data_IF_257644109475
#
_entry.id   IF_257644109475
#
_cell.length_a   1.000
_cell.length_b   1.000
_cell.length_c   1.000
_cell.angle_alpha   90.00
_cell.angle_beta   90.00
_cell.angle_gamma   90.00
#
_symmetry.space_group_name_H-M   'P 1'
#
loop_
_entity.id
_entity.type
_entity.pdbx_description
1 polymer ?
#
# COMPACT_ATOMS: atom_id res chain seq x y z
N UNK A 1 -30.51 12.33 -1.64
CA UNK A 1 -29.71 13.36 -1.49
C UNK A 1 -29.15 13.04 0.06
N UNK A 2 -28.45 13.29 0.39
CA UNK A 2 -27.47 13.01 1.63
C UNK A 2 -26.58 14.38 1.70
N UNK A 3 -26.59 14.76 2.89
CA UNK A 3 -25.79 15.43 3.44
C UNK A 3 -24.33 15.23 4.14
N UNK A 4 -24.10 13.97 3.94
CA UNK A 4 -22.66 13.47 4.23
C UNK A 4 -21.85 13.73 3.54
N UNK A 5 -20.75 14.84 4.03
CA UNK A 5 -19.58 15.21 3.40
C UNK A 5 -18.68 13.85 2.72
N UNK A 6 -18.46 12.84 3.51
CA UNK A 6 -17.09 12.14 3.26
C UNK A 6 -18.42 10.66 3.12
N UNK A 7 -18.22 9.94 1.85
CA UNK A 7 -18.78 8.43 1.54
C UNK A 7 -17.60 7.59 1.26
N UNK A 8 -17.16 7.02 2.38
CA UNK A 8 -15.86 5.85 2.14
C UNK A 8 -16.38 4.89 1.77
N UNK A 9 -15.59 4.29 0.53
CA UNK A 9 -15.68 2.79 0.31
C UNK A 9 -14.48 1.94 0.09
N UNK A 10 -14.81 0.66 0.03
CA UNK A 10 -13.82 -0.26 -0.03
C UNK A 10 -13.53 -0.49 1.81
N UNK A 11 -12.17 -1.52 2.02
CA UNK A 11 -11.68 -1.68 3.08
C UNK A 11 -10.07 -2.76 2.56
N UNK A 12 -9.71 -2.98 3.17
CA UNK A 12 -7.92 -3.81 3.23
C UNK A 12 -8.59 -5.46 2.35
N UNK A 13 -9.44 -5.68 3.15
CA UNK A 13 -9.51 -7.31 3.16
C UNK A 13 -10.31 -7.29 1.70
N UNK A 14 -11.49 -6.26 1.62
CA UNK A 14 -12.00 -6.59 -0.16
C UNK A 14 -10.93 -6.44 -1.03
N UNK A 15 -10.07 -5.61 -0.80
CA UNK A 15 -9.11 -5.85 -2.48
C UNK A 15 -8.42 -7.11 -1.93
N UNK A 16 -7.65 -7.74 -1.38
CA UNK A 16 -7.38 -9.05 -1.36
C UNK A 16 -8.51 -10.21 -1.66
N UNK A 17 -9.40 -10.44 -1.31
CA UNK A 17 -10.76 -11.33 -1.37
C UNK A 17 -10.96 -11.07 -2.67
N UNK A 18 -11.23 -10.06 -3.26
CA UNK A 18 -11.88 -9.84 -4.55
C UNK A 18 -11.02 -9.62 -5.92
N UNK A 19 -10.56 -7.92 -5.67
CA UNK A 19 -10.08 -7.48 -6.05
C UNK A 19 -8.05 -7.84 -6.74
N UNK A 20 -7.64 -8.21 -6.04
CA UNK A 20 -6.21 -8.48 -6.37
C UNK A 20 -6.13 -8.74 -7.91
N UNK A 21 -6.95 -9.30 -9.26
CA UNK A 21 -6.37 -9.41 -10.13
C UNK A 21 -7.16 -8.53 -11.02
N UNK A 22 -7.85 -7.44 -10.55
CA UNK A 22 -8.76 -6.80 -11.34
C UNK A 22 -7.26 -5.97 -12.10
N UNK A 23 -8.24 -5.90 -13.42
CA UNK A 23 -7.82 -5.31 -14.94
C UNK A 23 -8.02 -3.84 -15.06
N UNK A 24 -7.47 -2.93 -15.77
CA UNK A 24 -8.37 -1.60 -15.90
C UNK A 24 -9.37 -1.17 -16.36
N UNK A 25 -10.31 -2.72 -17.15
CA UNK A 25 -11.46 -2.89 -17.53
C UNK A 25 -12.77 -2.90 -16.52
N UNK A 26 -11.63 -4.25 -15.57
CA UNK A 26 -13.08 -4.32 -14.42
C UNK A 26 -12.99 -2.51 -13.12
N UNK A 27 -11.78 -2.63 -13.40
CA UNK A 27 -11.39 -1.01 -11.93
C UNK A 27 -12.28 0.44 -12.95
N UNK A 28 -12.40 0.68 -13.98
CA UNK A 28 -12.68 1.60 -14.71
C UNK A 28 -14.52 1.26 -14.50
N UNK A 29 -15.08 0.17 -14.47
CA UNK A 29 -16.54 -0.24 -14.06
C UNK A 29 -16.35 0.45 -12.88
N UNK A 30 -15.51 0.05 -11.69
CA UNK A 30 -16.21 0.01 -10.04
C UNK A 30 -15.96 1.71 -10.07
N UNK A 31 -15.05 2.04 -11.06
CA UNK A 31 -14.87 3.72 -10.76
C UNK A 31 -16.27 4.53 -10.77
N UNK A 32 -16.87 4.25 -12.44
CA UNK A 32 -18.20 4.54 -12.87
C UNK A 32 -19.25 4.07 -12.14
N UNK A 33 -19.29 2.89 -11.47
CA UNK A 33 -20.18 2.45 -10.64
C UNK A 33 -19.83 3.31 -9.26
N UNK A 34 -19.02 3.46 -8.32
CA UNK A 34 -19.13 4.37 -7.44
C UNK A 34 -18.84 5.95 -7.51
N UNK A 35 -18.53 6.77 -8.67
CA UNK A 35 -19.77 8.00 -9.11
C UNK A 35 -21.25 8.18 -9.45
N UNK A 36 -21.73 7.01 -9.90
CA UNK A 36 -22.97 6.91 -10.11
C UNK A 36 -23.66 6.45 -8.90
N UNK A 37 -22.98 6.07 -7.58
CA UNK A 37 -23.63 6.02 -6.22
C UNK A 37 -23.05 6.98 -5.35
N UNK A 38 -22.78 7.85 -5.96
CA UNK A 38 -22.34 9.12 -4.74
C UNK A 38 -20.45 8.63 -3.94
N UNK A 39 -20.35 7.50 -4.01
CA UNK A 39 -19.01 7.58 -3.25
C UNK A 39 -17.57 8.82 -3.80
N UNK A 40 -16.92 9.45 -3.04
CA UNK A 40 -16.10 10.29 -3.38
C UNK A 40 -14.75 10.18 -2.59
N UNK A 41 -14.64 9.57 -1.56
CA UNK A 41 -13.59 8.93 -1.00
C UNK A 41 -13.09 7.26 -0.81
N UNK A 42 -12.65 6.80 -2.02
CA UNK A 42 -12.44 5.00 -1.57
C UNK A 42 -11.23 5.04 -1.58
N UNK A 43 -10.92 3.70 -0.60
CA UNK A 43 -9.51 3.32 -0.71
C UNK A 43 -8.90 2.80 -1.68
N UNK A 44 -7.69 3.37 -1.93
CA UNK A 44 -7.05 3.30 -3.10
C UNK A 44 -4.99 2.62 -2.63
N UNK A 45 -5.43 1.41 -3.17
CA UNK A 45 -4.03 0.74 -2.68
C UNK A 45 -3.20 -0.60 -3.81
N UNK A 46 -4.23 -0.35 -5.07
CA UNK A 46 -3.61 -0.92 -5.89
C UNK A 46 -1.84 -0.08 -5.67
N UNK A 47 -0.55 -1.05 -6.04
CA UNK A 47 0.29 -0.42 -6.52
C UNK A 47 1.50 0.32 -5.33
N UNK A 48 0.48 0.17 -4.13
CA UNK A 48 1.53 0.59 -2.75
C UNK A 48 2.88 -0.67 -2.45
N UNK A 49 2.63 -1.61 -2.88
CA UNK A 49 3.92 -2.50 -3.13
C UNK A 49 5.08 -2.06 -3.92
N UNK A 50 4.62 -1.60 -5.05
CA UNK A 50 5.50 -0.38 -5.95
C UNK A 50 6.46 0.93 -5.43
N UNK A 51 5.05 1.57 -3.98
CA UNK A 51 5.88 2.69 -3.37
C UNK A 51 6.84 1.74 -2.26
N UNK A 52 6.50 0.45 -2.05
CA UNK A 52 6.86 -0.01 -0.82
C UNK A 52 8.42 -0.70 -1.49
N UNK A 53 8.80 -1.27 -2.43
CA UNK A 53 9.34 -1.70 -3.28
C UNK A 53 10.99 0.06 -3.68
N UNK A 54 10.34 0.68 -4.03
CA UNK A 54 11.29 1.78 -4.11
C UNK A 54 11.77 2.37 -2.71
N UNK A 55 10.90 2.56 -1.68
CA UNK A 55 11.46 3.23 -0.45
C UNK A 55 12.84 1.97 -0.35
N UNK A 56 12.17 0.58 0.17
CA UNK A 56 13.07 -0.28 0.41
C UNK A 56 14.54 -0.26 -0.43
N UNK A 57 14.45 -0.09 -1.70
CA UNK A 57 15.39 -0.29 -3.06
C UNK A 57 15.96 1.31 -2.55
N UNK A 58 15.52 2.13 -2.21
CA UNK A 58 16.75 3.71 -1.49
C UNK A 58 16.96 3.71 0.14
N UNK A 59 16.83 2.35 0.97
CA UNK A 59 16.78 1.78 1.93
C UNK A 59 18.42 0.62 2.01
N UNK A 60 18.64 0.58 0.74
CA UNK A 60 19.42 -0.15 0.65
C UNK A 60 19.61 -1.99 0.52
N UNK A 61 18.11 -2.27 0.62
CA UNK A 61 17.63 -3.31 0.51
C UNK A 61 17.87 -4.15 -0.76
N UNK A 62 17.99 -5.00 -0.86
CA UNK A 62 18.07 -6.02 -2.15
C UNK A 62 17.06 -6.58 -2.70
N UNK A 63 16.76 -6.73 -4.00
CA UNK A 63 15.36 -7.03 -4.09
C UNK A 63 14.78 -8.74 -3.68
N UNK A 64 15.78 -9.59 -3.25
CA UNK A 64 15.42 -10.74 -2.90
C UNK A 64 15.08 -10.13 -1.47
N UNK A 65 15.78 -9.45 -0.50
CA UNK A 65 14.90 -9.21 0.88
C UNK A 65 13.95 -8.09 0.78
N UNK A 66 13.29 -7.49 -0.54
CA UNK A 66 12.28 -6.84 -0.23
C UNK A 66 11.61 -7.53 -0.76
N UNK A 67 11.26 -8.73 -1.64
CA UNK A 67 10.17 -9.82 -1.95
C UNK A 67 10.22 -10.92 -0.88
N UNK A 68 11.24 -11.14 -0.07
CA UNK A 68 10.77 -11.46 1.52
C UNK A 68 9.61 -11.16 2.18
N UNK A 69 9.65 -9.26 2.43
CA UNK A 69 8.99 -8.45 2.96
C UNK A 69 7.27 -8.62 1.93
N UNK A 70 7.73 -8.01 0.82
CA UNK A 70 6.63 -7.70 0.13
C UNK A 70 5.64 -9.18 0.13
N UNK A 71 4.10 -9.10 0.61
CA UNK A 71 3.37 -10.42 0.20
C UNK A 71 2.98 -10.37 -1.20
N UNK A 72 2.67 -11.46 -1.86
CA UNK A 72 2.00 -11.71 -3.31
C UNK A 72 0.71 -11.30 -3.29
N UNK A 73 0.33 -11.33 -4.55
CA UNK A 73 -1.00 -10.44 -4.72
C UNK A 73 -2.06 -10.49 -3.81
N UNK A 74 -2.23 -11.96 -3.19
CA UNK A 74 -3.60 -12.57 -3.12
C UNK A 74 -3.52 -12.18 -1.17
N UNK A 75 -2.25 -11.65 -0.85
CA UNK A 75 -2.02 -11.77 0.81
C UNK A 75 -1.87 -9.79 1.47
N UNK A 76 -1.38 -9.04 0.05
CA UNK A 76 -1.48 -7.77 0.28
C UNK A 76 -2.17 -7.32 1.54
N UNK A 77 -3.69 -7.56 1.19
CA UNK A 77 -4.39 -6.85 2.53
C UNK A 77 -3.38 -6.99 3.81
N UNK A 78 -2.90 -8.17 4.18
CA UNK A 78 -2.84 -8.56 4.97
C UNK A 78 -1.62 -7.99 5.78
N UNK A 79 -0.61 -7.89 4.63
CA UNK A 79 0.63 -7.36 4.88
C UNK A 79 0.64 -6.07 4.89
N UNK A 80 -0.24 -5.34 3.98
CA UNK A 80 -0.65 -4.18 4.64
C UNK A 80 -1.24 -3.87 5.92
N UNK A 81 -2.02 -4.27 6.81
CA UNK A 81 -2.41 -4.87 7.93
C UNK A 81 -1.48 -4.56 8.88
N UNK A 82 -0.26 -5.03 8.41
CA UNK A 82 1.19 -5.45 9.66
C UNK A 82 0.79 -6.90 9.67
N UNK A 83 0.08 -7.83 9.31
CA UNK A 83 -0.15 -9.17 9.77
C UNK A 83 0.54 -10.07 9.27
N UNK A 84 1.37 -10.30 8.04
CA UNK A 84 2.41 -11.04 7.58
C UNK A 84 3.18 -10.21 6.37
N UNK A 85 4.38 -10.83 6.07
CA UNK A 85 5.37 -10.97 5.17
C UNK A 85 5.74 -11.93 4.68
N UNK A 86 6.16 -11.57 3.14
CA UNK A 86 6.82 -12.44 2.42
C UNK A 86 5.44 -13.52 1.85
N UNK A 87 4.83 -14.30 2.26
CA UNK A 87 3.30 -14.77 2.25
C UNK A 87 2.80 -14.88 0.74
N UNK A 88 2.92 -15.72 -0.47
CA UNK A 88 2.47 -15.66 -1.80
C UNK A 88 3.27 -15.20 -2.40
N UNK A 89 4.45 -14.55 -2.47
CA UNK A 89 5.31 -14.06 -3.54
C UNK A 89 6.50 -15.28 -3.61
N UNK A 90 7.74 -14.77 -4.31
CA UNK A 90 7.84 -13.39 -5.38
C UNK A 90 7.22 -12.94 -5.53
N UNK A 91 6.70 -11.26 -5.82
CA UNK A 91 6.63 -11.08 -6.96
C UNK A 91 7.27 -10.58 -8.06
N UNK A 92 7.32 -11.09 -9.32
CA UNK A 92 7.90 -10.69 -10.90
C UNK A 92 8.11 -8.99 -10.69
N UNK A 93 8.98 -8.77 -11.50
CA UNK A 93 9.56 -7.52 -11.46
C UNK A 93 8.09 -6.34 -12.45
N UNK A 94 7.60 -7.75 -13.33
CA UNK A 94 6.33 -7.08 -14.32
C UNK A 94 5.12 -6.48 -13.40
N UNK A 95 5.02 -7.68 -12.21
CA UNK A 95 3.72 -6.81 -11.43
C UNK A 95 4.41 -5.62 -11.09
N UNK A 96 5.24 -4.95 -10.23
CA UNK A 96 5.36 -4.17 -9.83
C UNK A 96 5.06 -2.55 -10.79
N UNK A 97 5.45 -3.02 -11.81
CA UNK A 97 5.37 -2.41 -12.85
C UNK A 97 4.26 -2.13 -13.72
N UNK A 98 2.98 -2.93 -13.39
CA UNK A 98 1.85 -3.38 -14.18
C UNK A 98 0.73 -2.88 -12.99
N UNK A 99 1.19 -2.64 -11.69
CA UNK A 99 0.30 -2.01 -10.88
C UNK A 99 0.72 -0.84 -10.18
N UNK A 100 1.82 -0.18 -10.22
CA UNK A 100 2.78 1.21 -10.62
C UNK A 100 1.11 1.78 -11.64
N UNK A 101 1.59 1.26 -13.02
CA UNK A 101 0.50 1.69 -14.15
C UNK A 101 -0.83 2.17 -13.73
N UNK A 102 -1.59 0.62 -13.57
CA UNK A 102 -2.41 0.31 -13.17
C UNK A 102 -2.99 1.25 -12.15
N UNK A 103 -2.61 2.07 -10.99
CA UNK A 103 -2.91 3.15 -9.93
C UNK A 103 -2.89 4.17 -10.51
N UNK A 104 -1.84 4.23 -11.41
CA UNK A 104 -2.03 5.13 -12.39
C UNK A 104 -3.31 5.84 -13.23
N UNK A 105 -4.05 5.00 -13.77
CA UNK A 105 -4.80 5.13 -14.17
C UNK A 105 -6.30 4.99 -13.84
N UNK A 106 -6.32 4.34 -12.35
CA UNK A 106 -7.76 4.34 -11.37
C UNK A 106 -7.30 5.63 -10.82
N UNK A 107 -6.10 6.02 -10.45
CA UNK A 107 -6.01 7.87 -9.68
C UNK A 107 -6.64 8.51 -10.62
N UNK A 108 -6.20 8.81 -11.48
CA UNK A 108 -6.51 9.31 -12.85
C UNK A 108 -7.99 9.65 -13.00
N UNK A 109 -8.45 8.35 -12.95
CA UNK A 109 -10.31 8.64 -13.34
C UNK A 109 -10.69 8.87 -12.32
N UNK A 110 -9.96 8.47 -11.05
CA UNK A 110 -10.97 8.90 -10.12
C UNK A 110 -11.21 10.39 -9.80
N UNK A 111 -10.17 11.22 -9.94
CA UNK A 111 -9.96 12.96 -10.25
C UNK A 111 -10.81 13.68 -11.37
N UNK A 112 -10.91 12.88 -12.44
CA UNK A 112 -11.75 13.24 -13.57
C UNK A 112 -12.95 13.23 -12.69
N UNK A 113 -13.57 12.24 -12.01
CA UNK A 113 -14.87 12.64 -11.44
C UNK A 113 -15.31 13.31 -10.26
N UNK A 114 -14.05 13.87 -9.37
CA UNK A 114 -14.15 14.77 -8.58
C UNK A 114 -14.10 13.46 -7.35
N UNK A 115 -13.90 12.72 -7.32
CA UNK A 115 -13.39 11.49 -6.42
C UNK A 115 -11.79 11.53 -5.77
N UNK A 116 -11.68 11.62 -4.41
CA UNK A 116 -10.27 11.76 -3.83
C UNK A 116 -9.93 10.38 -3.47
N UNK A 117 -9.01 9.59 -4.03
CA UNK A 117 -8.21 8.45 -3.00
C UNK A 117 -7.85 8.87 -1.97
N UNK A 118 -8.01 8.18 -1.16
CA UNK A 118 -7.45 7.59 0.36
C UNK A 118 -6.15 6.67 0.13
N UNK A 119 -5.17 6.91 0.10
CA UNK A 119 -4.07 6.33 0.41
C UNK A 119 -3.35 5.49 1.59
N UNK A 120 -3.11 4.17 1.33
CA UNK A 120 -2.22 3.91 2.83
C UNK A 120 -1.19 4.71 3.21
N UNK A 121 -1.52 4.60 4.83
CA UNK A 121 -0.54 6.02 5.23
C UNK A 121 0.52 5.05 5.49
N UNK A 122 1.70 5.59 5.68
CA UNK A 122 2.77 5.20 6.64
C UNK A 122 2.62 4.67 8.09
N UNK A 123 2.68 3.88 8.46
CA UNK A 123 2.33 3.12 9.82
C UNK A 123 3.69 2.94 10.97
N UNK A 124 4.71 3.06 10.08
CA UNK A 124 6.02 2.42 11.33
C UNK A 124 6.51 0.90 10.81
N UNK A 125 5.70 0.79 9.89
CA UNK A 125 6.07 -0.83 9.51
C UNK A 125 7.41 -0.64 8.58
N UNK A 126 8.06 -1.41 8.98
CA UNK A 126 9.42 -2.20 8.66
C UNK A 126 10.08 -3.52 7.96
N UNK A 127 10.32 -4.30 7.17
CA UNK A 127 11.12 -5.56 7.53
C UNK A 127 11.51 -5.95 9.10
N UNK A 128 11.25 -7.12 9.23
CA UNK A 128 11.31 -7.65 10.46
C UNK A 128 13.03 -7.66 10.86
N UNK A 129 13.87 -7.70 9.86
CA UNK A 129 15.75 -7.29 9.91
C UNK A 129 16.11 -6.11 10.16
N UNK A 130 14.84 -5.22 9.87
CA UNK A 130 15.02 -3.44 10.27
C UNK A 130 16.24 -3.06 10.62
N UNK A 131 15.88 -3.90 12.21
CA UNK A 131 17.42 -3.39 13.15
C UNK A 131 18.83 -4.25 12.90
N UNK A 132 18.84 -5.32 12.64
CA UNK A 132 20.22 -5.78 11.66
C UNK A 132 20.80 -5.05 10.83
N UNK A 133 19.62 -4.76 9.57
CA UNK A 133 19.88 -3.75 8.47
C UNK A 133 20.50 -2.45 8.75
N UNK A 134 19.91 -1.84 9.53
CA UNK A 134 19.45 -0.39 9.34
C UNK A 134 19.71 0.25 10.56
N UNK A 135 19.97 -0.96 11.56
CA UNK A 135 20.20 -0.10 13.20
C UNK A 135 19.17 0.50 13.59
N UNK A 136 17.71 0.29 13.41
CA UNK A 136 16.37 1.17 13.58
C UNK A 136 16.05 0.12 14.99
N UNK A 137 15.25 0.99 16.05
CA UNK A 137 14.49 0.60 16.90
C UNK A 137 13.20 0.44 16.59
N UNK A 138 13.23 -1.01 16.62
CA UNK A 138 11.81 -1.87 16.57
C UNK A 138 11.46 -2.40 17.44
N UNK A 139 9.87 -2.55 17.58
CA UNK A 139 9.53 -3.80 18.42
C UNK A 139 9.22 -5.25 17.18
N UNK A 140 9.25 -6.68 17.95
CA UNK A 140 8.85 -7.67 17.04
C UNK A 140 7.69 -7.87 17.25
N UNK A 141 6.93 -7.99 16.92
CA UNK A 141 5.62 -7.83 17.08
C UNK A 141 4.66 -9.48 17.06
N UNK A 142 5.74 -10.20 17.04
CA UNK A 142 5.73 -11.91 17.21
C UNK A 142 5.06 -12.55 15.92
N UNK A 143 4.39 -13.13 16.16
CA UNK A 143 3.60 -14.19 14.90
C UNK A 143 1.80 -14.24 14.89
N UNK A 144 1.57 -13.60 13.76
CA UNK A 144 0.10 -14.19 13.33
C UNK A 144 -0.22 -15.35 13.08
N UNK A 145 -1.17 -15.80 13.37
CA UNK A 145 -1.40 -17.73 12.70
C UNK A 145 -0.17 -18.22 12.53
N UNK A 146 0.85 -17.94 13.39
CA UNK A 146 1.93 -18.98 12.68
C UNK A 146 2.83 -17.94 12.10
N UNK A 147 2.49 -17.28 11.16
CA UNK A 147 3.19 -16.56 10.11
C UNK A 147 4.06 -14.98 10.87
N UNK A 148 5.22 -14.91 10.16
CA UNK A 148 6.13 -13.71 10.72
C UNK A 148 5.40 -12.54 10.05
N UNK A 149 5.51 -11.51 11.49
CA UNK A 149 4.99 -9.80 11.39
C UNK A 149 6.04 -9.10 10.70
N UNK A 150 5.44 -8.40 10.14
CA UNK A 150 6.65 -6.86 9.89
C UNK A 150 6.96 -6.46 11.24
N UNK A 151 8.08 -5.77 11.70
CA UNK A 151 8.41 -5.22 12.66
C UNK A 151 8.03 -3.51 12.57
N UNK A 152 7.80 -3.11 13.95
CA UNK A 152 7.14 -1.59 14.01
C UNK A 152 8.51 -0.93 14.27
N UNK A 153 8.70 0.12 13.89
CA UNK A 153 9.88 1.08 13.90
C UNK A 153 8.87 1.63 15.10
N UNK A 154 9.37 2.35 16.23
CA UNK A 154 9.61 2.87 17.10
C UNK A 154 9.20 4.58 16.84
N UNK A 155 7.99 4.73 17.25
CA UNK A 155 7.79 6.74 16.40
C UNK A 155 9.04 7.61 17.80
N UNK A 156 9.37 6.74 18.54
CA UNK A 156 10.41 7.69 19.04
C UNK A 156 11.65 7.69 18.01
N UNK A 157 11.92 6.33 17.60
CA UNK A 157 13.09 6.61 16.48
C UNK A 157 13.52 7.34 15.69
N UNK A 158 14.45 8.55 15.92
CA UNK A 158 14.59 10.08 14.94
C UNK A 158 14.70 9.38 13.53
N UNK A 159 14.85 8.61 13.33
CA UNK A 159 14.76 7.97 11.25
C UNK A 159 13.44 7.62 10.84
N UNK A 160 12.07 7.80 12.08
CA UNK A 160 10.53 7.50 11.96
C UNK A 160 10.32 8.62 11.07
N UNK A 161 10.56 9.50 11.39
CA UNK A 161 10.03 10.43 10.24
C UNK A 161 11.03 10.49 8.65
N UNK A 162 12.33 10.50 8.63
CA UNK A 162 12.99 10.12 7.58
C UNK A 162 12.41 8.78 6.55
N UNK A 163 12.34 7.83 7.59
CA UNK A 163 11.37 6.77 6.24
C UNK A 163 9.86 7.01 5.92
N UNK A 164 9.18 7.75 6.68
CA UNK A 164 7.61 7.77 6.76
C UNK A 164 7.77 9.77 5.43
N UNK A 165 8.73 10.20 5.50
CA UNK A 165 8.83 11.49 4.37
C UNK A 165 9.07 10.64 2.83
N UNK A 166 10.20 9.91 3.15
CA UNK A 166 10.22 9.01 1.64
C UNK A 166 9.20 8.24 1.14
N UNK A 167 8.56 7.73 1.94
CA UNK A 167 7.44 6.73 1.75
C UNK A 167 6.05 7.71 1.26
N UNK A 168 5.65 8.85 1.71
CA UNK A 168 5.30 9.49 0.99
C UNK A 168 5.84 10.26 -0.42
N UNK A 169 7.17 10.78 -0.15
CA UNK A 169 7.75 11.51 -1.36
C UNK A 169 7.41 10.31 -2.53
N UNK A 170 8.05 8.68 -2.24
CA UNK A 170 7.42 7.94 -3.08
C UNK A 170 6.07 7.54 -3.82
N UNK A 171 4.90 7.71 -2.69
CA UNK A 171 4.06 7.52 -3.29
C UNK A 171 3.20 9.19 -3.86
N UNK A 172 3.79 10.23 -3.73
CA UNK A 172 3.18 11.55 -4.36
C UNK A 172 4.02 11.30 -5.93
N UNK A 173 5.24 10.97 -5.96
CA UNK A 173 6.02 10.87 -7.37
C UNK A 173 5.22 9.76 -8.09
N UNK A 174 5.01 8.84 -7.67
CA UNK A 174 3.90 7.60 -8.32
C UNK A 174 2.42 8.00 -8.79
N UNK A 175 1.47 8.79 -7.98
CA UNK A 175 0.40 8.60 -8.02
C UNK A 175 -0.02 10.32 -7.70
N UNK A 176 1.18 10.98 -7.15
CA UNK A 176 0.25 12.46 -6.99
C UNK A 176 0.16 13.01 -5.86
N UNK A 177 -0.14 14.05 -5.07
CA UNK A 177 -0.39 14.52 -3.93
C UNK A 177 -1.95 13.76 -3.48
N UNK A 178 -1.97 13.37 -2.69
CA UNK A 178 -3.69 13.28 -1.91
C UNK A 178 -3.71 13.91 -0.75
N UNK A 179 -4.79 14.13 -0.48
CA UNK A 179 -5.30 14.98 0.55
C UNK A 179 -5.59 13.89 2.08
N UNK A 180 -5.93 12.76 1.92
CA UNK A 180 -6.02 11.92 2.62
C UNK A 180 -5.07 10.38 2.81
N UNK A 181 -4.95 9.49 3.57
CA UNK A 181 -3.96 8.68 3.96
C UNK A 181 -4.59 7.61 5.52
#
# INVERSE_FOLDING_TARGET
>A
ETDMKYRYDFNYCTFSYTMAFWDWARWEKEIDWMALHGINLPLAMVGTDGVWFNVLSKLGYTKEEINEFIAGPGFQAWWLMNNLEGWGGPNPDSWYKQQIALQQQIVKRMREYGIEPVFPGYSGMVPHNAKEKLGLNVSDPGLWNGYRRPAFLQPTDPRFEEIASLYYKEMNKLYGKANYY
#
